data_IF_541745631622
#
_entry.id   IF_541745631622
#
_cell.length_a   1.000
_cell.length_b   1.000
_cell.length_c   1.000
_cell.angle_alpha   90.00
_cell.angle_beta   90.00
_cell.angle_gamma   90.00
#
_symmetry.space_group_name_H-M   'P 1'
#
loop_
_entity.id
_entity.type
_entity.pdbx_description
1 polymer ?
#
# COMPACT_ATOMS: atom_id res chain seq x y z
N UNK A 1 29.07 -38.34 10.60
CA UNK A 1 30.05 -39.41 9.57
C UNK A 1 29.36 -40.05 8.44
N UNK A 2 29.49 -40.06 7.45
CA UNK A 2 29.02 -41.22 6.27
C UNK A 2 27.74 -41.23 5.82
N UNK A 3 27.25 -40.66 4.71
CA UNK A 3 27.25 -40.93 3.02
C UNK A 3 26.89 -42.75 3.28
N UNK A 4 25.88 -42.70 3.09
CA UNK A 4 25.37 -43.90 2.33
C UNK A 4 25.10 -43.73 0.88
N UNK A 5 25.24 -44.12 -0.42
CA UNK A 5 25.36 -44.07 -1.65
C UNK A 5 25.46 -45.47 -2.11
N UNK A 6 24.66 -45.68 -3.13
CA UNK A 6 24.36 -46.99 -4.31
C UNK A 6 22.96 -47.70 -4.66
N UNK A 7 22.78 -46.62 -6.40
CA UNK A 7 22.83 -47.46 -7.40
C UNK A 7 22.61 -49.26 -7.21
N UNK A 8 21.69 -49.18 -8.43
CA UNK A 8 21.52 -50.36 -9.11
C UNK A 8 20.36 -49.62 -10.60
N UNK A 9 20.78 -49.61 -11.95
CA UNK A 9 19.71 -49.52 -13.27
C UNK A 9 19.80 -51.05 -13.37
N UNK A 10 18.99 -51.06 -14.78
CA UNK A 10 18.49 -51.91 -16.12
C UNK A 10 17.40 -52.83 -16.57
N UNK A 11 16.60 -53.29 -17.29
CA UNK A 11 16.13 -52.72 -18.31
C UNK A 11 14.96 -53.06 -18.98
N UNK A 12 14.52 -52.97 -19.89
CA UNK A 12 14.04 -53.46 -21.17
C UNK A 12 12.59 -54.07 -21.10
N UNK A 13 11.48 -53.57 -22.41
CA UNK A 13 10.43 -54.22 -22.92
C UNK A 13 9.33 -53.63 -23.05
N UNK A 14 8.40 -53.48 -24.28
CA UNK A 14 8.10 -53.62 -25.79
C UNK A 14 7.20 -52.82 -26.45
N UNK A 15 7.30 -52.80 -27.46
CA UNK A 15 6.38 -52.14 -28.27
C UNK A 15 5.28 -52.70 -28.68
N UNK A 16 3.91 -52.18 -29.00
CA UNK A 16 3.30 -53.00 -29.89
C UNK A 16 2.40 -51.58 -30.69
N UNK A 17 2.48 -52.08 -31.93
CA UNK A 17 1.30 -50.62 -32.83
C UNK A 17 -0.10 -51.03 -33.67
N UNK A 18 -0.46 -50.44 -33.79
CA UNK A 18 -1.61 -50.55 -34.73
C UNK A 18 -3.00 -48.97 -34.12
N UNK A 19 -3.50 -48.46 -35.00
CA UNK A 19 -3.78 -48.30 -36.25
C UNK A 19 -4.97 -47.42 -36.79
N UNK A 20 -5.13 -47.27 -37.77
CA UNK A 20 -6.45 -46.48 -38.37
C UNK A 20 -7.13 -45.49 -37.69
N UNK A 21 -8.05 -44.54 -38.36
CA UNK A 21 -8.09 -43.74 -39.69
C UNK A 21 -8.79 -42.36 -39.80
N UNK A 22 -8.54 -41.53 -40.60
CA UNK A 22 -8.90 -39.90 -40.55
C UNK A 22 -10.10 -40.22 -41.98
N UNK A 23 -11.05 -39.68 -41.42
CA UNK A 23 -11.88 -38.85 -42.80
C UNK A 23 -11.59 -37.68 -42.93
N UNK A 24 -11.30 -37.22 -44.26
CA UNK A 24 -10.97 -36.16 -44.92
C UNK A 24 -13.08 -35.77 -45.72
N UNK A 25 -13.73 -34.50 -45.32
CA UNK A 25 -13.93 -34.06 -46.50
C UNK A 25 -14.87 -32.92 -46.00
N UNK A 26 -15.08 -31.85 -46.39
CA UNK A 26 -16.20 -31.06 -46.58
C UNK A 26 -15.93 -29.26 -46.50
N UNK A 27 -15.41 -29.02 -47.88
CA UNK A 27 -15.36 -27.70 -48.66
C UNK A 27 -16.55 -27.08 -48.98
N UNK A 28 -17.22 -25.50 -48.40
CA UNK A 28 -17.46 -24.82 -48.67
C UNK A 28 -17.53 -23.50 -48.38
N UNK A 29 -17.15 -22.47 -48.13
CA UNK A 29 -17.48 -21.21 -49.03
C UNK A 29 -18.19 -19.89 -48.67
N UNK A 30 -17.92 -19.07 -48.61
CA UNK A 30 -18.65 -17.81 -48.18
C UNK A 30 -17.86 -16.58 -47.72
N UNK A 31 -17.63 -15.67 -48.62
CA UNK A 31 -17.35 -14.14 -48.12
C UNK A 31 -17.67 -13.35 -47.20
N UNK A 32 -16.48 -12.01 -47.04
CA UNK A 32 -16.69 -11.17 -46.97
C UNK A 32 -17.79 -10.48 -46.04
N UNK A 33 -17.75 -9.41 -45.24
CA UNK A 33 -17.51 -7.87 -44.69
C UNK A 33 -18.46 -7.19 -43.54
N UNK A 34 -18.08 -6.95 -43.05
CA UNK A 34 -19.30 -6.21 -42.33
C UNK A 34 -18.61 -5.66 -40.56
N UNK A 35 -18.14 -4.94 -40.11
CA UNK A 35 -17.55 -4.02 -38.97
C UNK A 35 -18.59 -4.34 -38.17
N UNK A 36 -18.45 -4.54 -36.54
CA UNK A 36 -19.35 -4.60 -35.88
C UNK A 36 -18.74 -2.98 -34.90
N UNK A 37 -19.43 -1.94 -34.94
CA UNK A 37 -19.14 -1.22 -33.36
C UNK A 37 -18.28 -0.97 -32.83
N UNK A 38 -17.51 0.14 -32.97
CA UNK A 38 -16.97 1.12 -31.78
C UNK A 38 -18.04 1.35 -30.44
N UNK A 39 -17.09 0.43 -29.39
CA UNK A 39 -17.52 0.63 -28.54
C UNK A 39 -16.86 2.01 -27.54
N UNK A 40 -17.36 3.04 -26.91
CA UNK A 40 -16.53 4.09 -26.69
C UNK A 40 -15.15 4.12 -25.75
N UNK A 41 -14.05 4.31 -26.07
CA UNK A 41 -13.36 4.72 -25.35
C UNK A 41 -13.43 5.61 -24.28
N UNK A 42 -13.66 5.25 -22.86
CA UNK A 42 -13.73 6.85 -22.08
C UNK A 42 -11.96 7.39 -21.96
N UNK A 43 -12.17 8.54 -21.93
CA UNK A 43 -10.52 8.93 -21.53
C UNK A 43 -10.39 9.07 -20.41
N UNK A 44 -8.59 9.40 -20.25
CA UNK A 44 -7.99 9.44 -19.44
C UNK A 44 -8.84 11.18 -18.84
N UNK A 45 -8.78 11.26 -17.33
CA UNK A 45 -8.38 12.63 -16.99
C UNK A 45 -7.09 13.33 -16.91
N UNK A 46 -7.91 14.45 -17.44
CA UNK A 46 -6.33 15.41 -17.48
C UNK A 46 -6.38 15.90 -16.51
N UNK A 47 -5.27 16.03 -15.98
CA UNK A 47 -4.47 16.95 -14.67
C UNK A 47 -4.41 18.53 -15.71
N UNK A 48 -4.73 19.72 -14.75
CA UNK A 48 -4.79 20.89 -15.46
C UNK A 48 -3.03 21.40 -15.71
N UNK A 49 -2.63 21.77 -16.94
CA UNK A 49 -1.60 22.36 -17.11
C UNK A 49 -1.55 24.00 -16.94
N UNK A 50 -1.12 24.38 -16.42
CA UNK A 50 -0.29 26.08 -16.08
C UNK A 50 0.72 26.20 -16.77
N UNK A 51 0.80 27.37 -17.86
CA UNK A 51 1.61 27.02 -18.99
C UNK A 51 2.83 27.92 -18.58
N UNK A 52 4.25 28.13 -18.77
CA UNK A 52 5.04 29.14 -19.74
C UNK A 52 6.62 28.38 -19.89
N UNK A 53 6.91 29.22 -21.02
CA UNK A 53 7.84 29.43 -21.71
C UNK A 53 9.48 29.31 -21.30
N UNK A 54 10.30 29.03 -22.02
CA UNK A 54 11.80 28.73 -21.83
C UNK A 54 12.72 29.93 -21.69
N UNK A 55 13.73 30.25 -21.43
CA UNK A 55 14.59 30.87 -21.24
C UNK A 55 15.54 30.72 -20.78
N UNK A 56 17.36 30.75 -21.41
CA UNK A 56 18.39 30.02 -20.42
C UNK A 56 18.65 31.04 -19.53
N UNK A 57 20.18 30.33 -19.03
CA UNK A 57 21.08 30.98 -18.32
C UNK A 57 21.45 30.89 -17.18
N UNK A 58 22.40 30.98 -16.53
CA UNK A 58 23.05 31.25 -15.24
C UNK A 58 22.65 30.03 -13.92
N UNK A 59 24.10 29.83 -13.29
CA UNK A 59 23.90 29.25 -12.29
C UNK A 59 23.92 30.49 -11.30
N UNK A 60 23.72 30.08 -10.23
CA UNK A 60 23.52 31.01 -8.91
C UNK A 60 23.51 30.26 -7.85
N UNK A 61 24.08 29.85 -6.81
CA UNK A 61 23.83 29.18 -5.75
C UNK A 61 22.35 29.85 -4.73
N UNK A 62 21.56 28.53 -4.63
CA UNK A 62 20.10 29.15 -3.74
C UNK A 62 20.51 28.47 -2.57
N UNK A 63 20.08 29.53 -1.66
CA UNK A 63 19.80 28.86 -0.32
C UNK A 63 18.65 27.78 -0.14
N UNK A 64 18.81 26.63 0.25
CA UNK A 64 17.97 25.41 0.29
C UNK A 64 16.79 26.22 0.89
N UNK A 65 15.43 25.43 0.06
CA UNK A 65 13.78 26.01 0.38
C UNK A 65 13.56 25.55 1.95
N UNK A 66 13.13 26.80 2.40
CA UNK A 66 12.65 26.74 3.77
C UNK A 66 12.04 25.64 3.83
N UNK A 67 11.40 24.46 5.40
CA UNK A 67 10.90 23.35 5.48
C UNK A 67 9.63 23.77 5.53
N UNK A 68 9.08 23.24 4.59
CA UNK A 68 7.02 22.86 4.41
C UNK A 68 6.58 23.15 5.98
N UNK A 69 7.39 22.79 7.01
CA UNK A 69 6.62 23.39 8.09
C UNK A 69 6.83 24.38 8.94
N UNK A 70 8.05 25.35 8.46
CA UNK A 70 8.21 26.51 8.82
C UNK A 70 7.64 27.63 7.86
N UNK A 71 7.15 27.35 6.72
CA UNK A 71 6.44 28.24 5.31
C UNK A 71 5.03 27.70 6.28
N UNK A 72 4.18 26.88 6.45
CA UNK A 72 2.94 26.72 6.94
C UNK A 72 3.25 27.40 8.21
N UNK A 73 4.03 27.96 8.73
CA UNK A 73 3.74 28.70 10.11
C UNK A 73 4.05 30.02 9.66
N UNK A 74 4.50 29.92 8.86
CA UNK A 74 5.04 32.04 8.46
C UNK A 74 3.25 32.18 7.71
N UNK A 75 2.72 31.41 6.75
CA UNK A 75 1.07 31.98 6.17
C UNK A 75 0.25 31.86 6.86
N UNK A 76 0.47 31.09 7.97
CA UNK A 76 -0.64 31.66 9.15
C UNK A 76 -0.37 32.32 10.22
N UNK A 77 0.72 32.76 10.20
CA UNK A 77 0.85 34.22 11.43
C UNK A 77 0.63 35.51 9.90
N UNK A 78 0.18 35.14 9.00
CA UNK A 78 -0.11 36.41 7.95
C UNK A 78 -1.36 36.61 8.13
N UNK A 79 -1.96 35.67 8.31
CA UNK A 79 -3.65 35.50 8.22
C UNK A 79 -4.07 36.12 9.56
N UNK A 80 -3.73 36.75 10.30
CA UNK A 80 -4.67 37.09 11.86
C UNK A 80 -4.42 38.34 11.97
N UNK A 81 -3.29 39.15 10.84
CA UNK A 81 -3.59 40.73 11.12
C UNK A 81 -4.81 41.29 10.32
N UNK A 82 -5.55 42.09 11.43
CA UNK A 82 -6.39 42.49 11.06
C UNK A 82 -8.02 42.80 10.86
N UNK A 83 -8.90 42.97 11.70
CA UNK A 83 -9.91 43.36 11.67
C UNK A 83 -10.61 43.68 12.57
N UNK A 84 -10.65 44.94 13.12
CA UNK A 84 -11.90 45.31 14.63
C UNK A 84 -12.86 45.58 13.86
N UNK A 85 -13.95 45.45 14.33
CA UNK A 85 -15.04 45.73 14.02
C UNK A 85 -16.06 46.74 15.00
N UNK A 86 -16.28 47.99 14.73
CA UNK A 86 -16.88 49.07 15.45
C UNK A 86 -18.83 48.29 15.28
N UNK A 87 -19.49 47.84 16.06
CA UNK A 87 -20.62 47.87 16.46
C UNK A 87 -21.59 48.67 17.17
N UNK A 88 -22.26 50.29 16.88
CA UNK A 88 -23.22 50.35 18.03
C UNK A 88 -24.61 49.79 17.65
N UNK A 89 -25.30 49.40 18.62
CA UNK A 89 -26.77 49.19 18.09
C UNK A 89 -27.58 47.95 19.27
N UNK A 90 -28.67 48.18 19.77
CA UNK A 90 -29.15 48.44 20.96
C UNK A 90 -29.49 47.33 22.02
N UNK A 91 -30.03 47.75 23.29
CA UNK A 91 -30.28 47.35 24.47
C UNK A 91 -31.31 46.02 24.49
N UNK A 92 -31.36 44.77 24.68
CA UNK A 92 -32.48 44.20 25.42
C UNK A 92 -32.63 42.40 25.39
N UNK A 93 -32.41 42.10 26.37
CA UNK A 93 -32.59 40.80 26.60
C UNK A 93 -31.46 39.78 27.84
N UNK A 94 -30.97 39.95 29.00
CA UNK A 94 -30.53 39.35 29.68
C UNK A 94 -30.84 37.55 29.36
N UNK A 95 -30.29 37.07 28.46
CA UNK A 95 -30.38 35.55 28.63
C UNK A 95 -28.82 34.69 29.07
N UNK A 96 -28.17 34.57 30.46
CA UNK A 96 -27.06 34.02 30.68
C UNK A 96 -26.44 32.77 29.93
N UNK A 97 -25.92 32.94 29.31
CA UNK A 97 -25.42 31.95 28.65
C UNK A 97 -24.23 31.26 29.30
N UNK A 98 -24.29 30.24 29.86
CA UNK A 98 -23.63 29.72 30.74
C UNK A 98 -21.88 29.77 29.78
N UNK A 99 -20.77 29.79 30.01
CA UNK A 99 -19.52 30.07 29.12
C UNK A 99 -19.39 28.34 29.18
N UNK A 100 -19.88 27.97 27.83
CA UNK A 100 -19.31 26.56 27.90
C UNK A 100 -17.56 26.57 27.55
N UNK A 101 -16.90 26.39 28.31
CA UNK A 101 -15.50 26.36 28.44
C UNK A 101 -15.16 25.02 27.46
N UNK A 102 -14.78 24.35 26.48
CA UNK A 102 -14.80 23.18 26.23
C UNK A 102 -13.36 22.87 26.29
N UNK A 103 -13.15 22.97 27.19
CA UNK A 103 -11.47 22.78 27.91
C UNK A 103 -10.45 23.08 27.12
N UNK A 104 -10.74 23.58 25.85
CA UNK A 104 -9.76 24.06 24.52
C UNK A 104 -8.92 25.18 25.04
N UNK A 105 -9.10 25.70 26.20
CA UNK A 105 -8.53 26.90 26.19
C UNK A 105 -7.22 26.87 26.55
N UNK A 106 -6.47 27.76 25.65
CA UNK A 106 -4.96 27.50 25.96
C UNK A 106 -5.16 29.26 26.68
N UNK A 107 -4.75 29.25 28.13
CA UNK A 107 -4.46 30.51 29.02
C UNK A 107 -2.83 31.04 28.76
N UNK A 108 -2.75 32.55 27.56
CA UNK A 108 -1.54 32.65 27.43
C UNK A 108 -0.78 33.09 28.64
N UNK A 109 -1.57 33.96 29.55
CA UNK A 109 -0.82 34.19 31.23
C UNK A 109 -0.85 32.51 31.61
N UNK A 110 0.26 32.27 31.48
CA UNK A 110 0.29 30.30 32.05
C UNK A 110 0.81 29.89 31.29
N UNK A 111 1.54 30.28 30.09
CA UNK A 111 2.41 29.53 29.55
C UNK A 111 3.06 28.58 30.39
N UNK A 112 3.80 29.22 31.18
CA UNK A 112 5.01 28.32 31.76
C UNK A 112 4.29 27.27 32.61
N UNK A 113 3.09 27.25 33.22
CA UNK A 113 2.96 26.64 34.16
C UNK A 113 1.82 25.19 33.37
N UNK A 114 1.78 25.08 31.77
CA UNK A 114 1.37 24.41 30.80
C UNK A 114 2.35 23.58 30.42
N UNK A 115 3.52 24.25 30.12
CA UNK A 115 4.23 23.74 29.57
C UNK A 115 5.87 23.08 30.36
N UNK A 116 5.32 23.69 31.42
CA UNK A 116 6.61 23.31 32.97
C UNK A 116 6.66 21.55 32.92
N UNK A 117 5.42 20.86 32.83
CA UNK A 117 5.33 19.54 33.03
C UNK A 117 6.29 18.81 32.14
N UNK A 118 5.67 19.48 30.83
CA UNK A 118 6.56 18.73 29.29
C UNK A 118 7.97 19.10 29.31
N UNK A 119 8.31 20.35 30.05
CA UNK A 119 9.89 21.10 29.61
C UNK A 119 10.73 19.96 30.82
N UNK A 120 9.82 19.81 32.12
CA UNK A 120 11.00 19.09 33.18
C UNK A 120 10.48 17.73 32.54
N UNK A 121 9.45 16.97 31.56
CA UNK A 121 9.87 15.68 31.43
C UNK A 121 11.15 15.33 30.18
N UNK A 122 11.26 16.32 30.10
CA UNK A 122 12.40 16.39 28.98
C UNK A 122 13.52 16.54 29.21
N UNK A 123 13.87 17.34 30.16
CA UNK A 123 14.74 17.83 30.52
C UNK A 123 15.70 16.08 31.74
N UNK A 124 14.47 15.59 32.61
CA UNK A 124 14.84 14.53 32.75
C UNK A 124 15.41 13.47 32.50
N UNK A 125 14.21 13.68 30.82
CA UNK A 125 15.02 12.55 29.89
C UNK A 125 16.06 12.42 29.34
N UNK A 126 16.95 13.70 29.22
CA UNK A 126 18.04 14.64 28.90
C UNK A 126 19.13 14.40 29.70
N UNK A 127 19.02 15.28 30.53
CA UNK A 127 19.57 15.97 31.70
C UNK A 127 20.49 14.50 32.57
N UNK A 128 19.89 13.05 32.60
CA UNK A 128 20.32 12.20 33.53
C UNK A 128 21.94 12.30 33.77
N UNK A 129 22.45 13.00 35.05
CA UNK A 129 23.44 13.07 35.22
C UNK A 129 24.76 11.61 34.79
N UNK A 130 23.78 10.73 35.26
CA UNK A 130 24.25 8.99 35.20
C UNK A 130 24.45 8.20 33.46
N UNK A 131 23.98 9.30 32.79
CA UNK A 131 23.91 9.11 30.99
C UNK A 131 25.04 9.74 30.63
N UNK A 132 26.03 8.65 29.85
CA UNK A 132 27.09 8.98 29.06
C UNK A 132 26.73 9.65 28.00
N UNK A 133 27.75 10.74 27.51
CA UNK A 133 27.71 11.43 26.29
C UNK A 133 28.22 10.87 25.50
N UNK A 134 26.95 10.65 24.17
CA UNK A 134 26.65 10.00 22.90
C UNK A 134 26.06 8.92 23.18
N UNK A 135 25.39 8.76 24.37
CA UNK A 135 24.15 7.47 24.65
C UNK A 135 22.80 7.65 23.57
N UNK A 136 22.46 7.29 22.62
CA UNK A 136 21.41 7.29 22.37
C UNK A 136 19.81 7.37 23.55
N UNK A 137 19.42 8.43 23.37
CA UNK A 137 17.93 8.23 24.58
C UNK A 137 17.32 7.32 24.34
N UNK A 138 16.91 6.78 25.47
CA UNK A 138 16.35 5.29 26.11
C UNK A 138 14.83 5.60 25.88
N UNK A 139 14.13 6.33 25.60
CA UNK A 139 13.30 7.03 25.12
C UNK A 139 12.89 7.47 23.93
N UNK A 140 11.67 7.85 23.12
CA UNK A 140 11.28 8.80 22.38
C UNK A 140 11.02 9.78 22.08
N UNK A 141 11.73 11.25 22.02
CA UNK A 141 11.22 12.20 22.29
C UNK A 141 9.92 12.62 21.37
N UNK A 142 9.73 12.28 20.32
CA UNK A 142 8.58 12.18 19.55
C UNK A 142 7.31 12.08 20.06
N UNK A 143 7.06 10.83 20.92
CA UNK A 143 6.19 9.71 21.33
C UNK A 143 5.32 10.33 22.45
N UNK A 144 4.02 11.14 21.75
CA UNK A 144 3.32 11.59 22.43
C UNK A 144 1.93 10.67 22.37
N UNK A 145 0.87 10.54 23.28
CA UNK A 145 -0.49 10.01 22.71
C UNK A 145 -0.33 8.84 22.55
N UNK A 146 0.92 7.85 22.38
CA UNK A 146 0.83 6.79 21.35
C UNK A 146 0.80 5.14 21.87
N UNK A 147 0.23 4.67 22.24
CA UNK A 147 -0.21 3.56 23.15
C UNK A 147 0.72 2.49 22.80
N UNK A 148 1.11 1.92 24.19
CA UNK A 148 1.87 0.36 23.42
C UNK A 148 0.92 -0.40 22.82
N UNK A 149 0.29 -1.03 22.97
CA UNK A 149 -0.68 -1.85 22.47
C UNK A 149 -1.01 -1.30 21.23
N UNK A 150 -1.28 0.09 20.69
CA UNK A 150 -1.42 0.41 19.39
C UNK A 150 0.13 0.32 18.48
N UNK A 151 1.05 0.95 19.19
CA UNK A 151 2.57 0.89 18.42
C UNK A 151 2.76 -1.21 18.24
N UNK A 152 2.51 -1.91 18.89
CA UNK A 152 2.69 -3.71 18.84
C UNK A 152 1.55 -4.20 17.33
N UNK A 153 0.75 -3.63 17.79
CA UNK A 153 -0.36 -3.62 16.31
C UNK A 153 -0.29 -2.91 15.47
N UNK A 154 0.78 -2.19 14.90
CA UNK A 154 1.43 -1.25 13.98
C UNK A 154 2.27 -2.19 13.52
N UNK A 155 3.32 -2.78 14.37
CA UNK A 155 3.99 -3.87 14.04
C UNK A 155 3.81 -4.89 13.56
N UNK A 156 2.52 -5.56 14.04
CA UNK A 156 2.25 -6.81 13.61
C UNK A 156 1.54 -6.37 12.00
N UNK A 157 0.71 -5.32 11.80
CA UNK A 157 0.41 -5.01 10.36
C UNK A 157 1.62 -4.99 9.35
N UNK A 158 2.61 -4.02 10.08
CA UNK A 158 3.59 -4.03 9.08
C UNK A 158 4.70 -5.62 8.44
N UNK A 159 4.41 -6.46 9.51
CA UNK A 159 4.73 -7.74 9.25
C UNK A 159 3.32 -8.72 8.04
N UNK A 160 2.61 -8.26 8.24
CA UNK A 160 1.43 -8.87 7.03
C UNK A 160 1.61 -8.06 5.88
N UNK A 161 1.72 -6.49 6.15
CA UNK A 161 1.81 -6.34 4.07
C UNK A 161 3.17 -7.11 3.99
N UNK A 162 4.22 -7.18 4.88
CA UNK A 162 5.44 -7.87 4.32
C UNK A 162 5.36 -9.08 3.65
N UNK A 163 4.53 -9.81 4.82
CA UNK A 163 3.73 -11.29 4.34
C UNK A 163 3.67 -11.70 3.25
N UNK A 164 2.54 -10.87 2.80
CA UNK A 164 1.58 -10.69 1.44
C UNK A 164 2.37 -10.23 0.23
N UNK A 165 3.59 -9.24 0.23
CA UNK A 165 4.33 -9.28 -0.66
C UNK A 165 5.06 -10.05 -1.21
N UNK A 166 5.86 -10.86 0.31
CA UNK A 166 6.42 -11.97 -0.31
C UNK A 166 5.57 -13.39 -1.01
N UNK A 167 4.47 -13.48 -0.47
CA UNK A 167 3.39 -14.32 -1.36
C UNK A 167 3.43 -13.99 -2.79
N UNK A 168 3.62 -12.75 -2.80
CA UNK A 168 3.13 -12.33 -4.23
C UNK A 168 4.52 -12.52 -5.26
N UNK A 169 5.26 -11.89 -4.35
CA UNK A 169 7.07 -11.99 -4.77
C UNK A 169 6.98 -13.69 -5.55
N UNK A 170 6.61 -14.92 -4.48
CA UNK A 170 6.58 -16.41 -5.18
C UNK A 170 6.01 -16.60 -6.28
N UNK A 171 4.56 -15.86 -6.63
CA UNK A 171 3.21 -16.21 -7.47
C UNK A 171 3.95 -15.15 -8.61
N UNK A 172 4.62 -14.25 -8.69
CA UNK A 172 5.39 -13.81 -10.10
C UNK A 172 6.30 -14.82 -10.21
N UNK A 173 7.50 -15.42 -9.58
CA UNK A 173 8.70 -16.37 -9.80
C UNK A 173 7.75 -17.57 -10.54
N UNK A 174 6.97 -18.02 -9.66
CA UNK A 174 6.08 -19.05 -10.50
C UNK A 174 5.53 -19.00 -12.08
N UNK A 175 4.99 -17.79 -12.19
CA UNK A 175 3.96 -17.39 -13.19
C UNK A 175 5.39 -17.10 -14.56
N UNK A 176 6.80 -16.85 -14.00
CA UNK A 176 7.36 -16.21 -14.72
C UNK A 176 8.38 -17.59 -15.32
N UNK A 177 7.70 -19.07 -14.95
CA UNK A 177 8.87 -20.15 -15.39
C UNK A 177 8.16 -20.80 -16.43
N UNK A 178 9.17 -20.73 -17.67
CA UNK A 178 9.06 -21.11 -18.85
C UNK A 178 8.33 -22.15 -19.16
N UNK A 179 7.78 -23.06 -18.26
CA UNK A 179 6.70 -24.08 -18.19
C UNK A 179 5.57 -24.07 -17.97
N UNK A 180 5.24 -22.69 -17.08
CA UNK A 180 3.80 -21.84 -17.23
C UNK A 180 3.60 -21.23 -17.80
N UNK A 181 4.42 -19.82 -18.29
CA UNK A 181 4.87 -18.92 -20.03
C UNK A 181 3.53 -18.25 -19.94
N UNK A 182 3.44 -17.52 -18.67
CA UNK A 182 2.44 -16.12 -18.32
C UNK A 182 3.03 -14.83 -17.64
N UNK A 183 3.73 -14.49 -18.49
CA UNK A 183 4.15 -13.30 -18.36
C UNK A 183 3.77 -11.70 -17.85
N UNK A 184 2.47 -11.95 -17.82
CA UNK A 184 1.48 -10.78 -17.96
C UNK A 184 0.86 -10.98 -16.22
N UNK A 185 0.96 -11.98 -16.36
CA UNK A 185 0.41 -12.43 -14.41
C UNK A 185 1.58 -12.68 -13.63
N UNK A 186 3.17 -12.99 -14.17
CA UNK A 186 4.31 -12.72 -13.87
C UNK A 186 4.25 -11.24 -13.05
N UNK A 187 4.07 -10.09 -14.36
CA UNK A 187 4.16 -8.55 -14.18
C UNK A 187 3.44 -7.93 -12.67
N UNK A 188 2.08 -8.48 -13.28
CA UNK A 188 0.93 -8.53 -11.91
C UNK A 188 0.93 -8.35 -10.98
N UNK A 189 1.43 -10.03 -10.74
CA UNK A 189 2.05 -10.13 -9.25
C UNK A 189 3.31 -9.43 -8.53
N UNK A 190 4.18 -9.24 -9.61
CA UNK A 190 5.54 -8.24 -9.67
C UNK A 190 5.46 -6.86 -8.86
N UNK A 191 4.31 -6.40 -9.61
CA UNK A 191 3.51 -5.01 -9.00
C UNK A 191 2.66 -4.95 -7.91
N UNK A 192 1.56 -5.64 -7.54
CA UNK A 192 1.65 -6.34 -6.38
C UNK A 192 2.30 -6.14 -5.10
N UNK A 193 3.30 -7.12 -5.50
CA UNK A 193 4.37 -7.46 -4.59
C UNK A 193 5.14 -6.05 -4.02
N UNK A 194 5.58 -4.92 -4.93
CA UNK A 194 6.17 -4.01 -4.44
C UNK A 194 4.93 -2.79 -3.95
N UNK A 195 4.03 -2.51 -4.47
CA UNK A 195 3.41 -2.09 -3.70
C UNK A 195 2.65 -2.14 -2.24
N UNK A 196 2.89 -3.84 -2.17
CA UNK A 196 2.78 -4.03 -0.30
C UNK A 196 3.62 -3.78 0.26
N UNK A 197 5.48 -4.16 -0.19
CA UNK A 197 6.52 -3.52 0.29
C UNK A 197 6.16 -2.01 0.55
N UNK A 198 5.78 -1.48 -0.18
CA UNK A 198 5.55 0.05 0.10
C UNK A 198 4.45 0.62 1.03
N UNK A 199 3.55 -0.01 1.48
CA UNK A 199 2.59 0.20 2.23
C UNK A 199 3.27 -0.47 4.02
N UNK A 200 3.81 -1.82 3.62
CA UNK A 200 4.96 -1.78 4.33
C UNK A 200 5.93 -0.74 5.24
N UNK A 201 6.35 -0.31 4.18
CA UNK A 201 7.58 1.22 4.85
C UNK A 201 6.91 1.95 4.87
N UNK A 202 5.53 2.60 4.42
CA UNK A 202 4.48 3.63 5.00
C UNK A 202 4.08 3.60 6.57
N UNK A 203 3.85 2.52 6.68
CA UNK A 203 3.81 2.27 8.12
C UNK A 203 4.80 2.02 9.09
N UNK A 204 5.96 1.72 8.96
CA UNK A 204 7.15 1.99 9.15
C UNK A 204 7.48 3.83 9.60
N UNK A 205 7.33 4.24 8.62
CA UNK A 205 7.40 5.64 8.32
C UNK A 205 6.66 6.29 9.86
N UNK A 206 5.21 6.09 9.48
CA UNK A 206 4.17 6.24 10.39
C UNK A 206 4.33 5.72 11.91
N UNK A 207 4.90 4.74 12.13
CA UNK A 207 5.32 4.25 13.46
C UNK A 207 6.25 4.90 14.13
N UNK A 208 7.75 5.10 13.30
CA UNK A 208 8.85 6.01 13.66
C UNK A 208 8.06 7.62 13.58
N UNK A 209 7.41 8.06 13.33
CA UNK A 209 6.93 9.70 13.40
C UNK A 209 6.36 10.03 14.34
N UNK A 210 5.54 8.92 14.96
CA UNK A 210 4.79 8.57 16.64
C UNK A 210 5.49 8.47 17.09
N UNK A 211 6.98 8.04 17.47
CA UNK A 211 8.02 7.61 18.27
C UNK A 211 8.04 6.50 18.96
N UNK A 212 7.04 5.57 17.90
CA UNK A 212 7.47 3.88 18.44
C UNK A 212 8.83 3.24 17.92
N UNK A 213 8.74 1.74 17.78
CA UNK A 213 9.96 1.32 17.70
C UNK A 213 9.20 0.57 16.61
N UNK A 214 9.89 0.52 15.21
CA UNK A 214 9.56 -0.89 14.22
C UNK A 214 10.15 -2.08 14.85
N UNK A 215 9.94 -2.62 14.41
CA UNK A 215 9.95 -4.45 15.19
C UNK A 215 9.68 -5.62 14.27
N UNK A 216 10.48 -5.41 13.46
CA UNK A 216 10.53 -6.33 12.11
C UNK A 216 9.96 -7.83 12.87
N UNK A 217 9.55 -9.10 12.49
CA UNK A 217 8.81 -10.26 12.58
C UNK A 217 9.69 -10.93 11.87
N UNK A 218 9.19 -12.11 12.36
CA UNK A 218 10.19 -13.44 11.29
C UNK A 218 9.10 -13.43 9.59
N UNK A 219 9.12 -13.66 8.68
CA UNK A 219 8.17 -14.31 7.97
C UNK A 219 8.67 -15.02 7.09
N UNK A 220 7.18 -16.42 7.24
CA UNK A 220 7.24 -17.12 6.88
C UNK A 220 7.09 -17.90 5.37
N UNK A 221 7.74 -18.71 4.76
CA UNK A 221 8.40 -19.50 3.45
C UNK A 221 7.28 -19.52 2.69
N UNK A 222 6.81 -19.18 1.66
CA UNK A 222 5.23 -19.08 0.85
C UNK A 222 5.35 -20.23 0.25
N UNK A 223 4.38 -20.43 -0.54
CA UNK A 223 4.14 -21.52 -1.20
C UNK A 223 4.37 -21.14 -2.54
N UNK A 224 5.41 -22.07 -3.32
CA UNK A 224 6.36 -22.03 -4.61
C UNK A 224 4.91 -22.23 -5.82
N UNK A 225 4.25 -23.61 -5.57
CA UNK A 225 3.31 -24.14 -6.92
C UNK A 225 1.49 -23.51 -6.83
N UNK A 226 1.35 -22.97 -7.83
CA UNK A 226 0.08 -22.71 -7.90
C UNK A 226 -0.83 -23.47 -8.63
N UNK A 227 -0.39 -24.58 -9.22
CA UNK A 227 -1.41 -25.53 -10.29
C UNK A 227 -2.13 -26.21 -9.52
N UNK A 228 -3.01 -25.60 -10.20
CA UNK A 228 -5.13 -26.46 -9.80
C UNK A 228 -5.16 -27.61 -10.40
N UNK A 229 -5.37 -28.88 -10.42
CA UNK A 229 -6.00 -29.80 -11.28
C UNK A 229 -7.17 -28.98 -12.22
N UNK A 230 -8.80 -28.67 -11.24
CA UNK A 230 -9.75 -28.07 -11.55
C UNK A 230 -9.33 -27.06 -11.94
N UNK A 231 -9.35 -25.67 -11.19
CA UNK A 231 -9.10 -24.68 -11.55
C UNK A 231 -8.05 -24.10 -12.72
N UNK A 232 -7.15 -24.90 -13.29
CA UNK A 232 -5.96 -24.20 -13.66
C UNK A 232 -5.19 -23.28 -12.47
N UNK A 233 -3.78 -23.03 -13.02
CA UNK A 233 -3.27 -22.23 -12.35
C UNK A 233 -3.36 -20.48 -11.75
N UNK A 234 -4.24 -20.04 -13.19
CA UNK A 234 -4.63 -18.41 -13.41
C UNK A 234 -5.42 -18.10 -12.37
N UNK A 235 -6.52 -19.23 -12.17
CA UNK A 235 -7.65 -18.87 -11.58
C UNK A 235 -7.31 -19.30 -10.44
N UNK A 236 -6.60 -20.07 -9.59
CA UNK A 236 -6.13 -20.78 -8.28
C UNK A 236 -5.72 -19.25 -7.88
N UNK A 237 -4.18 -19.16 -8.47
CA UNK A 237 -3.29 -18.13 -7.67
C UNK A 237 -4.18 -16.22 -7.52
N UNK A 238 -5.45 -16.13 -8.72
CA UNK A 238 -6.33 -15.16 -8.36
C UNK A 238 -7.16 -15.07 -7.64
N UNK A 239 -7.86 -16.34 -6.94
CA UNK A 239 -8.60 -16.84 -6.07
C UNK A 239 -7.62 -16.57 -5.03
N UNK A 240 -6.77 -16.67 -4.59
CA UNK A 240 -5.71 -16.91 -3.55
C UNK A 240 -5.61 -15.06 -3.20
N UNK A 241 -5.25 -14.13 -4.64
CA UNK A 241 -4.97 -12.65 -4.68
C UNK A 241 -6.13 -12.41 -3.42
N UNK A 242 -7.31 -12.61 -4.38
CA UNK A 242 -8.48 -11.85 -3.59
C UNK A 242 -8.52 -12.28 -2.17
N UNK A 243 -7.75 -13.52 -1.84
CA UNK A 243 -8.56 -13.69 -0.19
C UNK A 243 -7.17 -13.25 0.56
N UNK A 244 -6.18 -12.75 0.44
CA UNK A 244 -5.46 -12.18 0.70
C UNK A 244 -5.42 -10.59 0.99
N UNK A 245 -6.30 -10.25 -0.41
CA UNK A 245 -6.66 -8.83 -0.10
C UNK A 245 -7.60 -8.66 0.99
N UNK A 246 -8.63 -9.50 0.67
CA UNK A 246 -9.98 -9.59 2.09
C UNK A 246 -9.22 -10.10 3.25
N UNK A 247 -8.56 -10.42 3.84
CA UNK A 247 -7.54 -10.79 4.55
C UNK A 247 -7.08 -9.26 5.55
N UNK A 248 -5.99 -8.89 4.33
CA UNK A 248 -5.48 -7.78 4.86
C UNK A 248 -6.78 -6.72 5.03
N UNK A 249 -7.20 -6.47 4.52
CA UNK A 249 -8.34 -5.32 4.78
C UNK A 249 -9.06 -5.63 6.10
N UNK A 250 -9.26 -6.70 6.47
CA UNK A 250 -10.00 -7.32 8.07
C UNK A 250 -8.67 -6.77 8.78
N UNK A 251 -7.46 -7.50 8.35
CA UNK A 251 -6.38 -7.02 9.57
C UNK A 251 -6.77 -5.31 9.71
N UNK A 252 -6.68 -4.41 8.29
CA UNK A 252 -6.67 -2.99 8.92
C UNK A 252 -7.45 -2.68 9.76
N UNK A 253 -8.97 -3.28 9.19
CA UNK A 253 -9.70 -2.94 10.12
C UNK A 253 -9.58 -2.99 11.67
N UNK A 254 -9.01 -4.45 12.28
CA UNK A 254 -8.57 -4.57 13.34
C UNK A 254 -8.21 -4.11 13.81
N UNK A 255 -6.82 -3.32 13.16
CA UNK A 255 -6.01 -2.22 13.39
C UNK A 255 -6.57 -0.75 14.41
N UNK A 256 -7.69 -0.69 12.80
CA UNK A 256 -8.17 0.72 13.50
C UNK A 256 -9.17 0.84 14.33
N UNK A 257 -9.95 -0.37 14.87
CA UNK A 257 -10.63 -0.61 16.11
C UNK A 257 -9.48 -0.67 16.99
N UNK A 258 -8.23 -0.68 17.28
CA UNK A 258 -7.50 -0.86 18.49
C UNK A 258 -7.32 0.68 18.60
N UNK A 259 -6.84 1.54 17.45
CA UNK A 259 -6.74 2.64 17.06
C UNK A 259 -7.71 3.65 17.85
N UNK A 260 -9.44 3.05 17.52
CA UNK A 260 -10.32 3.62 18.28
C UNK A 260 -10.50 3.87 19.92
N UNK A 261 -10.11 2.48 19.92
CA UNK A 261 -10.43 2.15 21.29
C UNK A 261 -9.68 2.62 22.26
N UNK A 262 -8.36 3.16 21.73
CA UNK A 262 -7.21 3.74 22.45
C UNK A 262 -7.95 5.40 22.19
N UNK A 263 -8.32 5.89 21.76
CA UNK A 263 -8.92 7.14 21.24
C UNK A 263 -7.59 8.00 20.55
N UNK A 264 -7.19 7.16 19.89
CA UNK A 264 -5.70 7.76 18.74
C UNK A 264 -6.12 8.30 17.69
N UNK A 265 -6.90 9.77 17.53
CA UNK A 265 -7.69 10.18 16.08
C UNK A 265 -7.00 10.45 15.08
N UNK A 266 -5.26 10.52 15.13
CA UNK A 266 -4.41 10.48 14.30
C UNK A 266 -4.10 9.25 13.60
N UNK A 267 -3.50 8.27 14.52
CA UNK A 267 -4.09 7.12 13.63
C UNK A 267 -4.87 6.62 13.28
N UNK A 268 -6.58 6.76 13.76
CA UNK A 268 -7.38 6.63 12.85
C UNK A 268 -7.59 7.16 11.54
N UNK A 269 -7.38 8.15 11.33
CA UNK A 269 -7.06 9.82 10.21
C UNK A 269 -6.29 8.75 9.42
N UNK A 270 -4.83 8.55 9.41
CA UNK A 270 -4.03 7.59 9.01
C UNK A 270 -4.57 6.35 8.21
N UNK A 271 -4.84 6.15 9.07
CA UNK A 271 -5.55 4.74 8.47
C UNK A 271 -6.50 4.51 7.69
N UNK A 272 -7.37 5.41 7.44
CA UNK A 272 -8.82 5.62 6.67
C UNK A 272 -7.94 6.37 5.19
N UNK A 273 -7.09 7.27 5.62
CA UNK A 273 -6.83 8.31 3.90
C UNK A 273 -5.40 6.85 3.30
N UNK A 274 -5.04 6.43 4.18
CA UNK A 274 -3.94 5.96 2.98
C UNK A 274 -3.96 4.22 2.86
N UNK A 275 -5.44 3.56 3.71
CA UNK A 275 -4.78 2.17 3.70
C UNK A 275 -6.21 1.53 2.97
N UNK A 276 -7.82 2.08 4.60
CA UNK A 276 -8.71 1.49 4.33
C UNK A 276 -9.28 1.78 3.12
N UNK A 277 -9.26 2.66 2.38
CA UNK A 277 -10.05 3.11 1.10
C UNK A 277 -9.84 2.59 -0.01
N UNK A 278 -8.27 2.65 -0.38
CA UNK A 278 -7.29 2.27 -0.92
C UNK A 278 -7.49 0.54 -1.02
N UNK A 279 -7.24 0.29 -0.08
CA UNK A 279 -8.00 -1.59 0.16
C UNK A 279 -9.03 -2.17 -0.60
N UNK A 280 -9.75 -1.39 -0.30
CA UNK A 280 -11.17 -1.89 -0.07
C UNK A 280 -11.56 -1.76 -2.20
N UNK A 281 -10.91 -0.74 -2.79
CA UNK A 281 -10.58 -1.03 -4.27
C UNK A 281 -9.56 -2.07 -4.64
N UNK A 282 -8.73 -2.25 -3.92
CA UNK A 282 -7.71 -3.55 -4.45
C UNK A 282 -8.53 -4.75 -4.21
N UNK A 283 -9.82 -4.65 -3.46
CA UNK A 283 -10.17 -6.59 -3.55
C UNK A 283 -11.33 -6.32 -3.97
N UNK A 284 -11.63 -4.78 -4.46
CA UNK A 284 -12.77 -5.06 -5.53
C UNK A 284 -11.91 -5.16 -7.42
N UNK A 285 -10.94 -4.70 -7.55
CA UNK A 285 -10.49 -4.94 -8.73
C UNK A 285 -9.62 -6.55 -8.26
N UNK A 286 -9.13 -7.47 -7.72
CA UNK A 286 -9.35 -8.62 -7.37
C UNK A 286 -10.37 -9.00 -7.68
N UNK A 287 -11.28 -9.22 -7.38
CA UNK A 287 -12.53 -9.82 -7.40
C UNK A 287 -12.85 -9.70 -9.00
N UNK A 288 -12.73 -8.33 -9.72
CA UNK A 288 -13.07 -8.30 -10.98
C UNK A 288 -12.07 -9.23 -11.83
N UNK A 289 -10.81 -9.71 -11.41
CA UNK A 289 -9.88 -10.30 -12.10
C UNK A 289 -9.86 -11.83 -12.17
N UNK A 290 -10.55 -12.11 -10.78
CA UNK A 290 -11.30 -13.43 -11.10
C UNK A 290 -12.39 -14.01 -11.26
N UNK A 291 -13.83 -12.99 -11.52
CA UNK A 291 -14.60 -13.03 -12.80
C UNK A 291 -14.15 -13.14 -13.99
N UNK A 292 -13.18 -12.54 -14.83
CA UNK A 292 -12.51 -12.35 -15.75
C UNK A 292 -11.88 -14.04 -16.13
N UNK A 293 -11.24 -14.45 -15.55
CA UNK A 293 -10.59 -15.15 -15.34
C UNK A 293 -11.61 -16.53 -15.33
N UNK A 294 -12.18 -17.02 -14.30
CA UNK A 294 -13.51 -17.53 -14.79
C UNK A 294 -14.14 -17.57 -15.74
N UNK A 295 -14.28 -16.07 -16.01
CA UNK A 295 -15.51 -16.11 -17.40
C UNK A 295 -14.54 -16.87 -18.72
N UNK A 296 -13.40 -16.69 -18.95
CA UNK A 296 -12.40 -16.54 -19.76
C UNK A 296 -12.41 -18.29 -19.76
N UNK A 297 -12.25 -18.90 -19.04
CA UNK A 297 -11.96 -20.28 -18.91
C UNK A 297 -10.32 -20.65 -18.86
N UNK A 298 -9.82 -22.13 -19.29
CA UNK A 298 -8.64 -22.65 -19.59
C UNK A 298 -8.57 -22.58 -20.53
N UNK A 299 -6.96 -22.33 -20.83
CA UNK A 299 -6.29 -22.19 -22.43
C UNK A 299 -6.19 -21.47 -22.88
N UNK A 300 -6.89 -21.01 -24.12
CA UNK A 300 -6.87 -19.48 -24.88
C UNK A 300 -7.64 -18.36 -24.36
N UNK A 301 -8.41 -18.59 -23.15
CA UNK A 301 -8.96 -17.46 -22.25
C UNK A 301 -8.15 -17.01 -21.56
N UNK A 302 -7.44 -17.75 -20.55
CA UNK A 302 -5.78 -17.14 -19.66
C UNK A 302 -5.04 -16.49 -20.62
N UNK A 303 -4.52 -17.30 -21.98
CA UNK A 303 -3.27 -16.79 -22.57
C UNK A 303 -3.73 -15.29 -22.85
N UNK A 304 -5.28 -14.93 -23.49
CA UNK A 304 -5.71 -13.73 -23.89
C UNK A 304 -5.48 -12.86 -22.54
N UNK A 305 -6.15 -13.50 -21.42
CA UNK A 305 -6.21 -12.42 -20.13
C UNK A 305 -4.54 -12.11 -19.82
N UNK A 306 -3.26 -12.67 -20.31
CA UNK A 306 -1.96 -12.50 -19.72
C UNK A 306 -1.73 -11.74 -20.57
N UNK A 307 -2.12 -11.57 -22.14
CA UNK A 307 -1.76 -10.27 -22.46
C UNK A 307 -2.15 -9.03 -22.29
N UNK A 308 -3.34 -8.95 -22.05
CA UNK A 308 -3.66 -7.77 -21.35
C UNK A 308 -3.25 -7.13 -20.07
N UNK A 309 -3.06 -8.32 -19.48
CA UNK A 309 -1.53 -7.87 -18.06
C UNK A 309 -0.94 -7.32 -18.63
N UNK A 310 -0.25 -7.88 -19.68
CA UNK A 310 1.17 -7.28 -20.00
C UNK A 310 1.02 -6.56 -20.65
N UNK A 311 0.04 -5.87 -21.45
CA UNK A 311 -0.07 -4.43 -21.75
C UNK A 311 -0.29 -3.80 -20.83
N UNK A 312 -0.58 -3.91 -19.52
CA UNK A 312 -1.28 -3.10 -18.29
C UNK A 312 0.27 -2.70 -17.24
N UNK A 313 0.76 -3.87 -17.15
CA UNK A 313 1.66 -4.20 -16.15
C UNK A 313 2.93 -4.54 -16.53
N UNK A 314 3.51 -4.62 -17.90
CA UNK A 314 4.64 -5.06 -18.40
C UNK A 314 5.76 -3.94 -18.90
N UNK A 315 5.15 -2.96 -18.74
CA UNK A 315 6.26 -1.39 -18.76
C UNK A 315 6.73 -0.90 -17.76
N UNK A 316 6.23 -1.28 -16.30
CA UNK A 316 6.80 -0.39 -15.47
C UNK A 316 8.52 -0.81 -15.21
N UNK A 317 8.91 -1.37 -15.72
CA UNK A 317 10.32 -1.58 -15.94
C UNK A 317 11.32 -0.17 -15.65
N UNK A 318 10.85 0.36 -16.89
CA UNK A 318 11.21 2.03 -17.41
C UNK A 318 11.01 2.61 -16.23
N UNK A 319 9.91 2.97 -15.16
CA UNK A 319 9.22 3.80 -14.57
C UNK A 319 10.18 4.01 -12.75
N UNK A 320 10.46 2.79 -12.52
CA UNK A 320 11.19 2.97 -10.87
C UNK A 320 12.56 2.68 -10.81
N UNK A 321 13.35 2.68 -12.09
CA UNK A 321 14.43 3.25 -11.87
C UNK A 321 14.64 4.99 -12.02
N UNK A 322 13.99 6.16 -11.60
CA UNK A 322 14.03 7.10 -11.49
C UNK A 322 14.11 7.47 -10.00
#
# INVERSE_FOLDING_TARGET
MQLCTTLRQSPLGARERLGRERPRLGVSGGRRGGLPARLAAVPPFKEGEGAASGGGSERQGGVPAPDPVIRRAAEQAARSGGLAPSLEGPAGGAESLQPTQTGLVFQGQGMGEEVAPLVAALDQQLMDPAAEPGRVATRSLARSSYAGNLEAAFNEQINIELTISYVYTAMQAYFNRDDVGLPGFAAFFRHNSLEERTHAELLMNYQSQRGGRVKLLPISPPETEYWHPEKGDALHATELALSLEKLNFSKLRELHNVAAAVGDADATHFLEDYLLHQQSKDVKEASVLVSRVHRAGRGHGVVHLDHLLAEEYGNTDGAIAG
#
